data_IF_940608872200
#
_entry.id   IF_940608872200
#
_cell.length_a   1.000
_cell.length_b   1.000
_cell.length_c   1.000
_cell.angle_alpha   90.00
_cell.angle_beta   90.00
_cell.angle_gamma   90.00
#
_symmetry.space_group_name_H-M   'P 1'
#
loop_
_entity.id
_entity.type
_entity.pdbx_description
1 polymer ?
#
# COMPACT_ATOMS: atom_id res chain seq x y z
N UNK A 1 -0.78 2.17 23.82
CA UNK A 1 -0.76 3.35 22.96
C UNK A 1 -1.25 2.74 21.77
N UNK A 2 -2.35 3.30 21.01
CA UNK A 2 -2.63 2.97 19.82
C UNK A 2 -1.96 3.47 18.55
N UNK A 3 -1.68 2.09 17.71
CA UNK A 3 -1.00 2.70 16.69
C UNK A 3 -1.66 3.48 15.46
N UNK A 4 -1.18 4.32 14.88
CA UNK A 4 -1.97 5.56 14.15
C UNK A 4 -2.84 4.71 12.71
N UNK A 5 -3.48 4.93 12.22
CA UNK A 5 -3.92 4.09 10.87
C UNK A 5 -2.85 4.52 9.52
N UNK A 6 -3.35 3.32 8.98
CA UNK A 6 -2.24 3.45 7.42
C UNK A 6 -3.22 4.17 6.86
N UNK A 7 -2.02 5.06 5.68
CA UNK A 7 -2.95 6.14 4.89
C UNK A 7 -2.28 5.93 3.70
N UNK A 8 -3.37 5.68 2.54
CA UNK A 8 -3.15 5.82 1.15
C UNK A 8 -1.91 6.89 0.67
N UNK A 9 -0.68 6.02 0.13
CA UNK A 9 0.39 7.49 0.21
C UNK A 9 -0.60 8.17 -1.62
N UNK A 10 -1.65 7.80 -1.69
CA UNK A 10 -2.20 8.60 -3.36
C UNK A 10 -3.07 9.87 -2.62
N UNK A 11 -4.27 8.94 -1.87
CA UNK A 11 -5.26 9.79 -1.51
C UNK A 11 -5.25 10.26 -0.24
N UNK A 12 -4.29 9.58 0.34
CA UNK A 12 -4.09 10.07 2.38
C UNK A 12 -5.65 9.26 2.86
N UNK A 13 -6.66 8.81 2.30
CA UNK A 13 -7.93 8.13 2.52
C UNK A 13 -7.51 6.92 3.59
N UNK A 14 -7.72 6.90 4.69
CA UNK A 14 -7.78 5.35 5.47
C UNK A 14 -8.42 3.98 5.28
N UNK A 15 -8.97 3.64 4.42
CA UNK A 15 -9.68 2.83 3.59
C UNK A 15 -8.49 1.77 3.07
N UNK A 16 -7.57 1.27 3.84
CA UNK A 16 -6.67 0.71 3.60
C UNK A 16 -6.63 -0.47 3.83
N UNK A 17 -6.57 -1.96 3.06
CA UNK A 17 -6.42 -3.44 3.72
C UNK A 17 -4.44 -3.97 3.28
N UNK A 18 -4.17 -4.77 4.17
CA UNK A 18 -2.75 -5.78 4.34
C UNK A 18 -3.37 -6.91 3.59
N UNK A 19 -2.72 -7.22 2.48
CA UNK A 19 -3.38 -8.23 1.32
C UNK A 19 -1.94 -9.25 0.76
N UNK A 20 -1.98 -10.36 0.17
CA UNK A 20 -0.85 -10.84 -0.24
C UNK A 20 -0.91 -11.63 -1.46
N UNK A 21 0.23 -10.63 -2.47
CA UNK A 21 0.15 -11.34 -3.72
C UNK A 21 1.05 -11.66 -3.93
N UNK A 22 1.42 -12.25 -5.51
CA UNK A 22 2.65 -12.56 -6.00
C UNK A 22 2.83 -11.00 -6.99
N UNK A 23 4.84 -10.80 -6.61
CA UNK A 23 5.64 -9.93 -7.08
C UNK A 23 5.33 -10.06 -8.67
N UNK A 24 5.09 -9.13 -9.74
CA UNK A 24 4.51 -9.51 -11.20
C UNK A 24 6.25 -9.86 -12.16
N UNK A 25 7.46 -9.39 -11.25
CA UNK A 25 8.49 -9.54 -12.08
C UNK A 25 9.08 -10.86 -11.17
N UNK A 26 9.09 -10.92 -10.40
CA UNK A 26 9.69 -12.00 -9.76
C UNK A 26 9.10 -13.42 -9.13
N UNK A 27 7.48 -13.53 -8.91
CA UNK A 27 6.43 -14.89 -8.78
C UNK A 27 6.39 -14.54 -6.88
N UNK A 28 7.38 -13.81 -6.10
CA UNK A 28 7.48 -14.37 -4.87
C UNK A 28 6.10 -13.67 -4.49
N UNK A 29 5.78 -14.05 -3.58
CA UNK A 29 4.47 -14.28 -2.36
C UNK A 29 4.96 -12.38 -1.23
N UNK A 30 4.56 -11.06 -1.91
CA UNK A 30 4.49 -10.02 -0.74
C UNK A 30 3.09 -9.46 -0.69
N UNK A 31 3.66 -8.84 0.94
CA UNK A 31 2.61 -7.95 1.52
C UNK A 31 2.36 -6.59 0.75
N UNK A 32 0.96 -6.63 0.46
CA UNK A 32 0.87 -5.25 -0.42
C UNK A 32 -0.35 -4.64 0.32
N UNK A 33 -0.08 -3.46 1.15
CA UNK A 33 -1.08 -2.55 1.08
C UNK A 33 -1.89 -1.73 -0.14
N UNK A 34 -3.10 -2.26 0.04
CA UNK A 34 -4.24 -1.79 -1.17
C UNK A 34 -5.17 -0.55 -0.58
N UNK A 35 -5.63 0.88 -1.21
CA UNK A 35 -6.50 1.52 -0.99
C UNK A 35 -8.00 1.39 -1.71
N UNK A 36 -8.82 1.18 -0.62
CA UNK A 36 -9.89 0.64 -1.59
C UNK A 36 -10.83 1.79 -2.53
N UNK A 37 -10.38 3.37 -1.88
CA UNK A 37 -11.15 4.27 -2.43
C UNK A 37 -10.20 4.85 -4.45
N UNK A 38 -8.97 4.75 -4.01
CA UNK A 38 -7.98 4.81 -5.09
C UNK A 38 -7.49 4.09 -5.78
N UNK A 39 -7.67 2.46 -5.25
CA UNK A 39 -7.65 1.55 -6.09
C UNK A 39 -5.96 0.92 -6.16
N UNK A 40 -5.00 2.10 -5.91
CA UNK A 40 -3.20 1.49 -5.58
C UNK A 40 -3.03 0.76 -4.53
N UNK A 41 -1.94 -0.22 -5.15
CA UNK A 41 -1.35 -1.27 -4.10
C UNK A 41 0.11 -1.03 -4.22
N UNK A 42 0.71 -1.01 -2.68
CA UNK A 42 2.37 -0.62 -2.72
C UNK A 42 2.66 -1.53 -1.60
N UNK A 43 3.95 -2.30 -1.78
CA UNK A 43 4.34 -2.89 -0.93
C UNK A 43 4.40 -2.48 0.47
N UNK A 44 4.20 -3.95 1.39
CA UNK A 44 4.13 -3.21 2.95
C UNK A 44 5.31 -2.29 3.29
N UNK A 45 6.42 -3.07 3.09
CA UNK A 45 8.17 -2.11 3.87
C UNK A 45 8.37 -1.15 2.42
N UNK A 46 7.29 -0.38 2.05
CA UNK A 46 7.17 0.70 1.36
C UNK A 46 6.74 1.93 2.47
N UNK A 47 7.33 2.31 3.47
CA UNK A 47 6.78 3.15 4.20
C UNK A 47 7.44 4.16 4.18
N UNK A 48 6.27 5.46 3.27
CA UNK A 48 6.53 7.16 2.91
C UNK A 48 7.09 7.08 1.76
N UNK A 49 6.80 6.64 0.63
CA UNK A 49 7.34 7.87 -0.50
C UNK A 49 6.57 8.45 -0.84
N UNK A 50 6.87 9.40 -1.67
CA UNK A 50 6.23 11.00 -1.97
C UNK A 50 4.62 10.57 -3.08
N UNK A 51 3.75 11.22 -2.76
CA UNK A 51 2.63 10.59 -3.68
C UNK A 51 2.98 10.76 -5.25
N UNK A 52 3.87 11.57 -5.59
CA UNK A 52 4.30 11.62 -7.03
C UNK A 52 4.97 10.24 -7.08
N UNK A 53 5.48 9.25 -6.83
CA UNK A 53 6.53 8.66 -7.09
C UNK A 53 5.76 7.17 -7.25
N UNK A 54 4.16 7.25 -6.81
CA UNK A 54 3.37 5.98 -7.73
C UNK A 54 2.15 6.46 -8.86
N UNK A 55 2.77 6.18 -9.55
CA UNK A 55 2.13 7.09 -11.26
C UNK A 55 0.86 5.45 -11.74
#
# INVERSE_FOLDING_TARGET
MTNPPVKCIKCQGTAVVLTQAAHPETGEMQWRLTCLDCRIAWPQDQHGGAPEEYA
#
